data_IF_499203771487
#
_entry.id   IF_499203771487
#
_cell.length_a   1.000
_cell.length_b   1.000
_cell.length_c   1.000
_cell.angle_alpha   90.00
_cell.angle_beta   90.00
_cell.angle_gamma   90.00
#
_symmetry.space_group_name_H-M   'P 1'
#
loop_
_entity.id
_entity.type
_entity.pdbx_description
1 polymer ?
#
# COMPACT_ATOMS: atom_id res chain seq x y z
N UNK A 1 8.89 -3.42 -15.54
CA UNK A 1 8.94 -4.49 -16.47
C UNK A 1 8.30 -5.28 -15.38
N UNK A 2 7.05 -5.73 -16.35
CA UNK A 2 6.43 -6.95 -14.84
C UNK A 2 7.38 -8.66 -15.63
N UNK A 3 7.16 -9.57 -14.43
CA UNK A 3 7.48 -10.49 -14.67
C UNK A 3 6.55 -11.75 -14.80
N UNK A 4 6.18 -12.80 -15.53
CA UNK A 4 4.67 -13.80 -15.19
C UNK A 4 5.57 -15.31 -14.63
N UNK A 5 5.51 -15.42 -13.58
CA UNK A 5 5.68 -16.24 -12.63
C UNK A 5 5.11 -17.77 -12.93
N UNK A 6 4.88 -18.78 -13.54
CA UNK A 6 4.67 -19.98 -13.84
C UNK A 6 4.59 -21.44 -12.85
N UNK A 7 3.17 -21.69 -12.47
CA UNK A 7 3.27 -22.21 -10.93
C UNK A 7 2.12 -23.21 -11.10
N UNK A 8 2.47 -24.06 -11.11
CA UNK A 8 1.75 -25.78 -11.42
C UNK A 8 0.49 -25.54 -10.88
N UNK A 9 -0.52 -25.84 -11.37
CA UNK A 9 -2.39 -25.71 -10.87
C UNK A 9 -2.70 -24.61 -10.46
N UNK A 10 -2.06 -23.49 -10.13
CA UNK A 10 -2.60 -22.02 -9.92
C UNK A 10 -2.44 -21.26 -10.84
N UNK A 11 -3.97 -19.87 -11.01
CA UNK A 11 -4.00 -18.43 -11.81
C UNK A 11 -2.59 -18.38 -12.01
N UNK A 12 -2.29 -18.10 -13.44
CA UNK A 12 -1.15 -17.11 -13.95
C UNK A 12 -1.45 -16.02 -13.17
N UNK A 13 -0.35 -15.38 -12.54
CA UNK A 13 0.05 -14.24 -11.86
C UNK A 13 0.85 -13.24 -12.83
N UNK A 14 0.64 -12.11 -12.21
CA UNK A 14 1.37 -11.07 -13.16
C UNK A 14 2.41 -10.09 -11.99
N UNK A 15 2.82 -9.65 -11.67
CA UNK A 15 3.67 -8.77 -10.80
C UNK A 15 4.01 -7.71 -11.53
N UNK A 16 3.55 -6.61 -10.90
CA UNK A 16 3.85 -5.09 -11.10
C UNK A 16 4.21 -4.54 -10.38
N UNK A 17 5.33 -3.21 -10.55
CA UNK A 17 5.22 -2.52 -9.69
C UNK A 17 5.12 -1.09 -9.72
N UNK A 18 3.93 -0.76 -9.45
CA UNK A 18 2.89 0.69 -9.18
C UNK A 18 3.95 1.77 -9.11
N UNK A 19 4.00 3.38 -10.13
CA UNK A 19 4.53 4.00 -9.74
C UNK A 19 4.02 5.17 -9.47
N UNK A 20 4.36 5.65 -7.95
CA UNK A 20 3.83 7.29 -7.90
C UNK A 20 3.10 8.56 -9.02
N UNK A 21 2.30 8.50 -8.54
CA UNK A 21 1.74 9.88 -10.08
C UNK A 21 1.75 11.25 -8.95
N UNK A 22 2.37 12.33 -9.68
CA UNK A 22 3.09 13.22 -8.42
C UNK A 22 1.43 14.18 -8.40
N UNK A 23 1.03 14.49 -7.66
CA UNK A 23 -0.22 15.36 -7.39
C UNK A 23 0.84 16.90 -7.47
N UNK A 24 0.15 18.16 -7.93
CA UNK A 24 -0.06 19.44 -7.91
C UNK A 24 0.10 19.75 -6.54
N UNK A 25 1.08 20.75 -6.09
CA UNK A 25 0.94 21.22 -4.57
C UNK A 25 0.12 21.62 -4.66
N UNK A 26 -1.39 21.84 -3.88
CA UNK A 26 -1.92 22.72 -3.44
C UNK A 26 -1.66 23.25 -2.01
N UNK A 27 -1.03 24.55 -2.50
CA UNK A 27 -0.39 25.61 -1.61
C UNK A 27 -1.03 26.04 -0.11
N UNK A 28 -2.16 25.69 -0.48
CA UNK A 28 -3.35 25.58 0.89
C UNK A 28 -3.34 24.66 2.44
N UNK A 29 -2.50 23.39 1.57
CA UNK A 29 -2.66 21.63 2.16
C UNK A 29 -1.65 21.30 2.92
N UNK A 30 -0.28 22.04 2.59
CA UNK A 30 1.05 21.56 2.72
C UNK A 30 1.52 21.97 4.27
N UNK A 31 0.82 22.98 4.74
CA UNK A 31 0.36 23.46 6.31
C UNK A 31 0.25 22.55 7.22
N UNK A 32 -0.63 21.69 7.15
CA UNK A 32 -0.81 20.48 8.05
C UNK A 32 -0.97 19.30 7.38
N UNK A 33 -0.39 19.08 5.88
CA UNK A 33 0.70 17.85 5.22
C UNK A 33 1.91 17.62 5.64
N UNK A 34 2.61 18.74 6.03
CA UNK A 34 4.00 18.72 6.47
C UNK A 34 4.40 17.84 7.95
N UNK A 35 3.42 17.40 8.83
CA UNK A 35 3.69 17.21 9.84
C UNK A 35 3.12 15.67 9.90
N UNK A 36 3.04 14.73 8.32
CA UNK A 36 2.72 13.54 8.08
C UNK A 36 3.38 13.13 6.90
N UNK A 37 3.85 12.43 7.42
CA UNK A 37 4.42 11.12 5.77
C UNK A 37 4.24 10.84 4.93
N UNK A 38 2.81 10.98 4.96
CA UNK A 38 1.99 10.61 3.51
C UNK A 38 0.07 11.55 3.68
N UNK A 39 0.19 12.14 2.10
CA UNK A 39 -0.58 12.92 2.13
C UNK A 39 -2.22 11.67 2.18
N UNK A 40 -3.66 12.29 2.32
CA UNK A 40 -4.78 11.65 2.40
C UNK A 40 -5.33 11.18 1.68
N UNK A 41 -4.65 11.31 0.12
CA UNK A 41 -5.11 10.31 -1.17
C UNK A 41 -3.60 10.67 -2.08
N UNK A 42 -3.51 9.63 -2.78
CA UNK A 42 -2.50 9.45 -3.84
C UNK A 42 -2.82 8.50 -4.89
N UNK A 43 -1.76 8.74 -5.39
CA UNK A 43 -2.20 7.94 -7.02
C UNK A 43 -1.18 6.90 -7.20
N UNK A 44 -1.19 5.82 -8.05
CA UNK A 44 -0.22 4.83 -8.35
C UNK A 44 -0.48 4.60 -10.27
N UNK A 45 0.37 4.24 -10.94
CA UNK A 45 -0.23 3.91 -12.04
C UNK A 45 0.45 2.58 -12.31
N UNK A 46 0.71 1.75 -13.11
CA UNK A 46 1.11 0.38 -13.32
C UNK A 46 0.07 -0.03 -14.76
N UNK A 47 1.06 -1.28 -15.66
CA UNK A 47 0.26 -1.62 -16.57
C UNK A 47 -0.36 -3.11 -15.94
N UNK A 48 -1.19 -3.34 -17.11
CA UNK A 48 -1.83 -5.02 -16.61
C UNK A 48 -2.32 -5.28 -17.77
N UNK A 49 -1.62 -6.48 -18.18
CA UNK A 49 -1.68 -6.88 -19.54
C UNK A 49 -1.17 -5.83 -21.01
N UNK A 50 -0.92 -4.86 -20.43
CA UNK A 50 0.15 -4.41 -21.17
C UNK A 50 -0.74 -2.59 -21.12
N UNK A 51 -2.24 -2.55 -20.10
CA UNK A 51 -2.94 -1.51 -20.59
C UNK A 51 -2.82 -0.95 -19.49
N UNK A 52 -2.52 0.79 -18.97
CA UNK A 52 -2.66 1.37 -18.07
C UNK A 52 -3.80 1.28 -17.29
N UNK A 53 -3.07 1.22 -15.73
CA UNK A 53 -4.47 0.99 -14.67
C UNK A 53 -4.06 2.19 -13.91
N UNK A 54 -4.90 3.00 -13.27
CA UNK A 54 -4.50 3.89 -11.75
C UNK A 54 -5.55 3.42 -10.62
N UNK A 55 -4.32 3.03 -9.41
CA UNK A 55 -4.95 2.79 -8.18
C UNK A 55 -4.64 3.77 -7.45
N UNK A 56 -6.23 4.28 -7.25
CA UNK A 56 -6.46 5.49 -5.92
C UNK A 56 -6.49 4.72 -4.42
N UNK A 57 -5.69 5.52 -4.13
CA UNK A 57 -5.17 5.41 -2.52
C UNK A 57 -5.73 6.23 -1.49
N UNK A 58 -6.38 5.76 -0.75
CA UNK A 58 -7.26 6.85 0.37
C UNK A 58 -6.85 6.41 1.72
N UNK A 59 -6.59 7.57 2.88
CA UNK A 59 -5.64 7.05 3.65
C UNK A 59 -7.20 6.46 4.78
N UNK A 60 -6.78 5.41 5.64
CA UNK A 60 -7.80 4.48 6.17
C UNK A 60 -7.73 6.07 7.27
N UNK A 61 -8.92 6.03 7.91
CA UNK A 61 -9.06 7.05 9.40
C UNK A 61 -10.06 6.03 10.39
N UNK A 62 -8.87 6.38 11.65
CA UNK A 62 -9.49 5.38 12.94
C UNK A 62 -9.16 4.27 12.31
N UNK A 63 -8.43 3.93 12.03
CA UNK A 63 -8.39 2.25 11.72
C UNK A 63 -8.17 1.24 13.02
N UNK A 64 -6.86 2.05 13.33
CA UNK A 64 -6.96 1.00 14.78
C UNK A 64 -7.80 1.08 16.25
N UNK A 65 -8.31 0.67 16.15
CA UNK A 65 -9.39 -0.04 17.37
C UNK A 65 -8.25 -0.16 18.87
N UNK A 66 -8.92 0.36 19.96
CA UNK A 66 -8.91 0.02 21.25
C UNK A 66 -7.69 -1.50 20.98
N UNK A 67 -8.23 -2.57 20.36
CA UNK A 67 -8.28 -4.28 20.46
C UNK A 67 -7.43 -4.44 19.22
N UNK A 68 -7.16 -3.43 18.56
CA UNK A 68 -6.21 -4.12 17.17
C UNK A 68 -4.47 -4.52 17.29
N UNK A 69 -4.55 -5.87 16.45
CA UNK A 69 -3.16 -6.89 16.70
C UNK A 69 -2.95 -6.89 15.32
N UNK A 70 -1.51 -6.88 15.41
CA UNK A 70 -0.72 -6.83 14.20
C UNK A 70 -0.11 -8.71 14.05
N UNK A 71 -0.39 -9.47 13.12
CA UNK A 71 0.23 -10.93 13.37
C UNK A 71 1.29 -10.60 11.88
N UNK A 72 2.85 -11.04 12.23
CA UNK A 72 3.86 -11.10 11.86
C UNK A 72 4.55 -12.59 11.74
N UNK A 73 4.99 -13.29 10.16
CA UNK A 73 5.80 -14.60 10.72
C UNK A 73 6.89 -14.11 10.47
N UNK A 74 7.84 -15.00 11.38
CA UNK A 74 8.89 -14.88 11.80
C UNK A 74 9.85 -16.35 10.68
N UNK A 75 11.24 -15.79 10.51
CA UNK A 75 11.88 -16.45 9.14
C UNK A 75 11.83 -18.65 9.07
N UNK A 76 11.77 -18.36 10.23
CA UNK A 76 11.02 -20.07 10.58
C UNK A 76 9.62 -20.65 10.77
N UNK A 77 8.48 -19.44 10.17
CA UNK A 77 7.93 -19.31 10.29
C UNK A 77 6.38 -19.53 11.28
N UNK A 78 6.83 -19.11 12.36
CA UNK A 78 6.03 -18.80 13.90
C UNK A 78 5.44 -17.51 13.44
N UNK A 79 4.40 -17.64 14.34
CA UNK A 79 3.49 -16.42 14.01
C UNK A 79 3.81 -15.51 15.73
N UNK A 80 3.67 -14.07 15.01
CA UNK A 80 4.15 -13.10 16.80
C UNK A 80 3.04 -12.33 16.30
N UNK A 81 2.23 -12.20 17.38
CA UNK A 81 1.28 -11.39 17.40
C UNK A 81 1.40 -10.14 18.54
N UNK A 82 1.11 -8.72 18.27
CA UNK A 82 1.99 -7.51 18.83
C UNK A 82 0.55 -6.91 18.59
N UNK A 83 0.31 -6.26 19.93
CA UNK A 83 -0.63 -5.00 19.88
C UNK A 83 0.14 -3.66 20.06
N UNK A 84 0.46 -2.85 18.85
CA UNK A 84 1.13 -1.60 19.03
C UNK A 84 0.29 -0.65 19.50
N UNK A 85 1.34 0.18 20.27
CA UNK A 85 0.59 1.41 21.18
C UNK A 85 0.49 2.18 19.92
N UNK A 86 -1.22 2.88 19.27
CA UNK A 86 -1.31 3.53 18.37
C UNK A 86 -1.54 4.53 18.92
N UNK A 87 -1.17 5.72 18.77
CA UNK A 87 -1.71 7.21 19.24
C UNK A 87 -3.17 7.37 17.79
#
# INVERSE_FOLDING_TARGET
SSTILESGKVKDYEVVYPQKVPTLPKRRIERREEKTKYQDTMKYEFKVNGEPVVLNLEKNKRLFSKDYSETHYSPDGREITTNPQVE
#
